data_IF_588596544965
#
_entry.id   IF_588596544965
#
_cell.length_a   1.000
_cell.length_b   1.000
_cell.length_c   1.000
_cell.angle_alpha   90.00
_cell.angle_beta   90.00
_cell.angle_gamma   90.00
#
_symmetry.space_group_name_H-M   'P 1'
#
loop_
_entity.id
_entity.type
_entity.pdbx_description
1 polymer ?
#
# COMPACT_ATOMS: atom_id res chain seq x y z
N UNK A 1 23.91 -4.17 16.97
CA UNK A 1 23.31 -4.25 18.28
C UNK A 1 22.13 -4.23 17.93
N UNK A 2 21.16 -3.99 16.83
CA UNK A 2 19.98 -4.27 16.54
C UNK A 2 19.77 -5.83 16.03
N UNK A 3 20.06 -6.28 15.47
CA UNK A 3 20.58 -7.98 15.59
C UNK A 3 20.96 -8.28 17.17
N UNK A 4 21.40 -8.07 17.87
CA UNK A 4 21.75 -8.53 19.65
C UNK A 4 20.49 -8.28 20.38
N UNK A 5 20.04 -7.08 20.01
CA UNK A 5 18.49 -7.39 20.87
C UNK A 5 17.50 -8.02 20.24
N UNK A 6 17.64 -7.97 18.90
CA UNK A 6 16.34 -9.13 18.57
C UNK A 6 16.62 -10.94 18.70
N UNK A 7 17.78 -10.96 18.73
CA UNK A 7 18.29 -12.56 19.39
C UNK A 7 18.06 -12.56 20.87
N UNK A 8 18.66 -11.67 21.69
CA UNK A 8 18.27 -11.81 22.98
C UNK A 8 16.35 -12.13 22.83
N UNK A 9 15.53 -11.27 22.30
CA UNK A 9 14.20 -11.58 22.52
C UNK A 9 13.79 -12.93 22.08
N UNK A 10 14.12 -13.30 21.21
CA UNK A 10 14.26 -14.52 20.50
C UNK A 10 14.67 -15.83 21.26
N UNK A 11 15.69 -15.55 22.18
CA UNK A 11 16.55 -16.23 23.36
C UNK A 11 15.03 -16.34 24.70
N UNK A 12 14.21 -15.37 24.67
CA UNK A 12 13.36 -15.36 25.86
C UNK A 12 14.17 -14.14 26.82
N UNK A 13 15.47 -13.38 26.46
CA UNK A 13 16.06 -12.77 27.60
C UNK A 13 16.01 -11.60 27.41
N UNK A 14 14.68 -11.24 27.63
CA UNK A 14 14.11 -9.83 27.69
C UNK A 14 14.93 -9.04 28.61
N UNK A 15 15.44 -9.20 30.03
CA UNK A 15 16.26 -8.27 31.00
C UNK A 15 17.20 -7.62 30.55
N UNK A 16 17.99 -9.02 29.22
CA UNK A 16 19.26 -8.44 28.79
C UNK A 16 18.87 -7.55 27.67
N UNK A 17 17.96 -7.58 26.60
CA UNK A 17 17.70 -6.90 25.73
C UNK A 17 17.37 -5.43 25.74
N UNK A 18 16.33 -5.18 27.12
CA UNK A 18 15.63 -4.12 28.06
C UNK A 18 17.16 -3.29 28.40
N UNK A 19 18.21 -4.19 29.12
CA UNK A 19 19.52 -3.50 29.51
C UNK A 19 20.53 -3.02 28.28
N UNK A 20 20.75 -3.74 27.10
CA UNK A 20 20.91 -3.32 25.83
C UNK A 20 20.44 -1.81 25.44
N UNK A 21 19.39 -1.97 25.39
CA UNK A 21 18.51 -0.38 24.30
C UNK A 21 18.58 0.65 25.47
N UNK A 22 18.52 -0.06 26.96
CA UNK A 22 19.08 1.32 27.83
C UNK A 22 20.23 2.02 28.04
N UNK A 23 21.45 1.23 27.02
CA UNK A 23 23.05 1.61 27.12
C UNK A 23 23.00 2.36 25.89
N UNK A 24 22.39 2.36 25.13
CA UNK A 24 22.36 3.01 23.16
C UNK A 24 21.64 3.57 23.34
N UNK A 25 21.65 5.32 22.73
CA UNK A 25 20.92 6.46 22.76
C UNK A 25 20.78 6.30 20.88
N UNK A 26 21.36 5.36 20.45
CA UNK A 26 21.22 5.67 19.08
C UNK A 26 20.64 4.76 18.03
N UNK A 27 19.64 4.12 19.40
CA UNK A 27 18.74 2.96 17.92
C UNK A 27 17.41 3.79 18.09
N UNK A 28 16.72 2.84 16.60
CA UNK A 28 15.26 3.47 16.84
C UNK A 28 14.99 3.74 17.62
N UNK A 29 13.88 4.47 18.12
CA UNK A 29 12.94 5.21 18.77
C UNK A 29 12.24 4.13 19.43
N UNK A 30 11.78 3.03 18.76
CA UNK A 30 10.94 1.83 18.61
C UNK A 30 11.36 1.22 20.12
N UNK A 31 12.67 0.96 19.72
CA UNK A 31 13.66 0.24 20.71
C UNK A 31 13.64 0.73 22.14
N UNK A 32 13.37 2.16 22.46
CA UNK A 32 12.96 2.82 23.79
C UNK A 32 11.36 2.74 23.85
N UNK A 33 10.45 2.88 22.65
CA UNK A 33 9.20 2.48 23.44
C UNK A 33 9.00 1.00 23.71
N UNK A 34 9.79 0.28 23.54
CA UNK A 34 9.32 -0.97 23.69
C UNK A 34 9.67 -1.56 25.15
N UNK A 35 11.02 -0.87 25.15
CA UNK A 35 11.13 -0.64 27.07
C UNK A 35 10.10 0.07 27.93
N UNK A 36 9.53 1.16 27.61
CA UNK A 36 8.46 1.99 28.27
C UNK A 36 7.72 0.75 28.36
N UNK A 37 6.91 0.01 27.29
CA UNK A 37 5.81 -0.78 27.46
C UNK A 37 6.14 -2.13 28.08
N UNK A 38 7.36 -2.34 28.32
CA UNK A 38 8.07 -3.46 29.28
C UNK A 38 7.77 -3.05 30.87
N UNK A 39 8.24 -1.77 30.78
CA UNK A 39 7.94 -1.17 32.12
C UNK A 39 6.48 -0.90 32.22
N UNK A 40 5.60 -1.24 32.15
CA UNK A 40 3.98 -1.09 32.41
C UNK A 40 3.69 0.09 32.05
N UNK A 41 4.28 0.78 31.17
CA UNK A 41 3.92 2.27 30.66
C UNK A 41 2.48 2.31 29.84
N UNK A 42 1.67 2.87 29.59
CA UNK A 42 0.66 3.31 28.83
C UNK A 42 0.58 4.11 28.14
N UNK A 43 0.57 4.50 26.79
CA UNK A 43 0.58 5.52 26.05
C UNK A 43 -0.22 5.99 25.38
N UNK A 44 -1.14 7.42 26.20
CA UNK A 44 -2.14 7.91 25.88
C UNK A 44 -2.16 9.02 24.84
N UNK A 45 -1.39 9.36 24.73
CA UNK A 45 -0.34 10.17 24.01
C UNK A 45 1.67 9.94 24.05
N UNK A 46 1.64 9.38 22.48
CA UNK A 46 3.22 9.31 22.32
C UNK A 46 3.39 10.55 22.25
N UNK A 47 4.99 11.12 22.81
CA UNK A 47 5.25 12.73 22.41
C UNK A 47 5.45 12.57 20.88
N UNK A 48 4.64 13.05 20.19
CA UNK A 48 4.62 13.23 18.43
C UNK A 48 5.62 13.32 17.94
N UNK A 49 6.74 14.03 18.39
CA UNK A 49 7.89 14.18 18.09
C UNK A 49 9.14 13.01 17.60
N UNK A 50 8.53 12.41 16.58
CA UNK A 50 9.84 11.36 16.12
C UNK A 50 10.58 12.24 15.25
N UNK A 51 11.93 12.92 15.88
CA UNK A 51 13.24 13.20 15.30
C UNK A 51 13.57 12.41 15.02
N UNK A 52 13.62 11.30 13.81
CA UNK A 52 14.35 10.62 13.17
C UNK A 52 15.00 10.96 12.28
N UNK A 53 16.59 11.33 12.39
CA UNK A 53 16.97 11.24 10.54
C UNK A 53 17.05 10.34 9.49
N UNK A 54 16.75 9.48 10.20
CA UNK A 54 15.89 7.87 9.02
C UNK A 54 14.59 7.65 9.28
N UNK A 55 13.90 8.50 8.97
CA UNK A 55 12.23 7.93 9.61
C UNK A 55 11.79 7.02 8.29
N UNK A 56 12.52 6.32 7.53
CA UNK A 56 12.32 4.72 6.77
C UNK A 56 13.20 3.86 7.53
N UNK A 57 13.77 4.05 8.28
CA UNK A 57 14.48 2.66 9.30
C UNK A 57 14.02 2.85 10.26
N UNK A 58 13.13 3.88 11.29
CA UNK A 58 12.10 3.70 12.15
C UNK A 58 11.11 2.81 12.37
N UNK A 59 10.49 3.48 10.60
CA UNK A 59 9.41 2.11 10.52
C UNK A 59 9.54 0.16 10.19
N UNK A 60 11.23 0.14 9.43
CA UNK A 60 11.34 -1.36 8.94
C UNK A 60 11.58 -1.59 10.59
N UNK A 61 12.50 -0.92 11.76
CA UNK A 61 12.75 -1.45 13.06
C UNK A 61 11.69 -1.57 13.54
N UNK A 62 10.52 -1.16 13.36
CA UNK A 62 9.38 -1.40 13.87
C UNK A 62 8.82 -2.81 13.62
N UNK A 63 8.62 -2.37 12.64
CA UNK A 63 8.02 -3.73 12.00
C UNK A 63 8.63 -5.04 12.49
N UNK A 64 9.98 -4.93 12.23
CA UNK A 64 11.14 -6.21 12.55
C UNK A 64 10.91 -6.81 14.32
N UNK A 65 11.06 -5.25 15.04
CA UNK A 65 10.90 -5.61 16.78
C UNK A 65 9.31 -6.23 17.04
N UNK A 66 8.17 -5.82 16.54
CA UNK A 66 6.85 -6.25 16.36
C UNK A 66 6.70 -7.83 16.24
N UNK A 67 7.58 -7.99 15.19
CA UNK A 67 7.37 -9.51 14.58
C UNK A 67 8.11 -10.45 15.33
N UNK A 68 9.08 -10.55 16.44
CA UNK A 68 10.31 -10.90 17.01
C UNK A 68 8.94 -11.00 18.33
N UNK A 69 8.69 -9.87 18.61
CA UNK A 69 8.15 -10.05 20.07
C UNK A 69 6.65 -10.69 19.76
N UNK A 70 6.09 -10.72 19.00
CA UNK A 70 4.84 -11.45 18.40
C UNK A 70 4.52 -13.26 17.78
N UNK A 71 6.29 -13.42 17.99
CA UNK A 71 6.82 -15.12 17.58
C UNK A 71 7.32 -15.28 18.80
N UNK A 72 7.63 -14.01 20.01
CA UNK A 72 8.03 -14.90 21.36
C UNK A 72 7.05 -15.31 22.67
N UNK A 73 7.28 -15.88 23.26
CA UNK A 73 6.51 -16.03 24.31
C UNK A 73 6.30 -14.54 25.22
N UNK A 74 6.45 -13.42 24.87
CA UNK A 74 6.28 -12.50 25.37
C UNK A 74 4.86 -11.86 25.65
N UNK A 75 4.52 -11.37 26.85
CA UNK A 75 3.09 -11.45 27.77
C UNK A 75 2.28 -10.70 26.46
N UNK A 76 0.93 -10.97 26.06
CA UNK A 76 -0.01 -10.67 25.54
C UNK A 76 -0.65 -9.38 25.43
N UNK A 77 -0.73 -8.72 26.74
CA UNK A 77 -1.22 -7.34 26.91
C UNK A 77 -0.39 -6.61 26.36
N UNK A 78 0.79 -6.86 26.82
CA UNK A 78 2.21 -6.10 26.35
C UNK A 78 2.29 -5.55 24.64
N UNK A 79 1.94 -7.16 24.54
CA UNK A 79 2.15 -7.02 22.81
C UNK A 79 1.25 -6.20 22.21
N UNK A 80 -0.12 -6.23 22.88
CA UNK A 80 -0.71 -5.62 22.19
C UNK A 80 -0.82 -4.20 22.28
N UNK A 81 -0.56 -3.65 23.45
CA UNK A 81 -0.06 -2.29 23.35
C UNK A 81 0.77 -2.04 22.86
N UNK A 82 2.14 -2.68 22.70
CA UNK A 82 3.00 -2.52 21.98
C UNK A 82 2.70 -2.68 20.32
N UNK A 83 1.72 -3.33 20.11
CA UNK A 83 1.56 -3.11 18.37
C UNK A 83 0.25 -1.95 18.44
N UNK A 84 -0.34 -1.61 18.96
CA UNK A 84 -1.19 -0.34 18.93
C UNK A 84 -0.39 0.93 19.02
N UNK A 85 0.84 1.24 20.08
CA UNK A 85 2.02 2.08 19.61
C UNK A 85 2.96 1.81 18.47
N UNK A 86 3.04 0.83 18.26
CA UNK A 86 4.08 0.43 16.10
C UNK A 86 3.01 0.99 15.53
N UNK A 87 2.23 0.74 15.85
CA UNK A 87 1.05 0.96 14.27
C UNK A 87 1.18 2.66 14.40
N UNK A 88 0.55 2.76 15.41
CA UNK A 88 0.02 4.67 15.37
C UNK A 88 1.50 5.37 15.24
N UNK A 89 2.71 5.26 15.43
CA UNK A 89 4.70 5.71 15.10
C UNK A 89 4.46 5.31 13.49
N UNK A 90 4.35 3.94 13.05
CA UNK A 90 4.35 3.87 11.73
C UNK A 90 3.30 5.10 10.92
N UNK A 91 2.00 5.05 11.11
CA UNK A 91 0.80 6.09 10.24
C UNK A 91 1.45 7.11 10.38
N UNK A 92 1.86 7.72 11.58
CA UNK A 92 2.87 9.32 11.72
C UNK A 92 3.67 9.65 11.13
N UNK A 93 4.58 8.55 10.89
CA UNK A 93 5.42 8.78 10.21
C UNK A 93 4.94 9.20 8.43
N UNK A 94 4.57 8.02 8.02
CA UNK A 94 3.36 8.26 6.94
C UNK A 94 2.60 9.51 6.67
N UNK A 95 2.02 9.71 8.03
CA UNK A 95 1.04 10.68 7.22
C UNK A 95 2.55 12.31 7.46
N UNK A 96 3.21 12.13 8.24
CA UNK A 96 4.38 13.27 8.29
C UNK A 96 4.62 13.28 6.67
N UNK A 97 5.57 12.17 6.09
CA UNK A 97 5.99 12.09 4.62
C UNK A 97 5.39 12.51 3.64
N UNK A 98 3.83 12.09 3.74
CA UNK A 98 2.86 12.84 2.94
C UNK A 98 2.93 14.24 2.67
N UNK A 99 3.05 14.81 3.96
CA UNK A 99 2.54 16.15 4.34
C UNK A 99 3.86 17.08 3.68
N UNK A 100 4.98 16.35 3.91
CA UNK A 100 5.89 16.77 3.73
C UNK A 100 6.15 16.84 2.14
N UNK A 101 5.85 15.87 1.51
CA UNK A 101 6.07 15.54 -0.10
C UNK A 101 4.87 16.73 -0.94
N UNK A 102 3.69 17.52 -0.16
CA UNK A 102 3.03 18.21 -0.69
C UNK A 102 3.53 19.94 -0.21
N UNK A 103 3.68 20.41 -1.42
CA UNK A 103 4.11 22.14 -1.16
C UNK A 103 3.24 22.92 -1.38
N UNK A 104 2.53 23.73 -1.25
CA UNK A 104 1.01 24.65 -1.40
C UNK A 104 2.20 25.92 -1.97
N UNK A 105 2.21 26.15 -3.14
CA UNK A 105 1.66 27.38 -3.95
C UNK A 105 1.12 28.19 -4.55
N UNK A 106 0.85 29.12 -4.48
CA UNK A 106 -0.49 29.83 -5.07
C UNK A 106 -1.97 29.33 -4.43
N UNK A 107 -2.52 28.13 -3.61
CA UNK A 107 -3.29 27.16 -3.47
C UNK A 107 -3.20 26.22 -4.24
N UNK A 108 -2.40 26.21 -5.18
CA UNK A 108 -2.32 24.22 -5.43
C UNK A 108 -0.89 23.61 -4.96
N UNK A 109 -1.56 22.13 -4.96
CA UNK A 109 -0.54 21.69 -3.99
C UNK A 109 0.77 21.00 -5.11
N UNK A 110 1.53 21.31 -5.03
CA UNK A 110 2.55 21.36 -5.63
C UNK A 110 3.09 19.67 -5.04
N UNK A 111 3.13 18.39 -5.64
CA UNK A 111 3.67 17.53 -5.09
C UNK A 111 5.12 17.05 -5.36
N UNK A 112 6.02 16.98 -4.48
CA UNK A 112 7.34 17.00 -4.25
C UNK A 112 7.94 15.41 -3.69
N UNK A 113 8.27 14.94 -4.25
CA UNK A 113 8.24 13.82 -3.92
C UNK A 113 9.18 13.44 -3.04
N UNK A 114 9.34 13.02 -1.78
CA UNK A 114 10.26 12.89 -0.78
C UNK A 114 10.76 11.80 -1.30
N UNK A 115 12.12 12.38 -1.96
CA UNK A 115 13.43 11.12 -2.16
C UNK A 115 13.70 10.85 -0.77
N UNK A 116 13.08 10.88 0.34
CA UNK A 116 13.36 10.64 1.51
C UNK A 116 13.31 8.94 2.09
N UNK A 117 12.31 8.51 0.89
CA UNK A 117 11.38 7.21 1.38
C UNK A 117 12.52 5.97 0.87
N UNK A 118 12.92 4.84 1.29
CA UNK A 118 13.38 3.33 0.66
C UNK A 118 12.55 2.61 0.27
N UNK A 119 12.34 2.26 -1.08
CA UNK A 119 11.29 1.04 -1.79
C UNK A 119 10.91 0.29 -0.53
N UNK A 120 12.19 -0.34 -0.26
CA UNK A 120 11.99 -1.55 0.79
C UNK A 120 11.13 -1.41 1.98
N UNK A 121 10.61 0.10 2.46
CA UNK A 121 10.02 0.25 3.40
C UNK A 121 8.39 -0.95 3.12
N UNK A 122 8.25 -0.74 1.75
CA UNK A 122 6.67 -1.43 1.44
C UNK A 122 6.41 -2.69 1.59
N UNK A 123 7.82 -3.46 1.42
CA UNK A 123 8.28 -4.35 1.36
C UNK A 123 7.99 -5.10 3.37
N UNK A 124 8.41 -4.43 3.99
CA UNK A 124 8.48 -4.35 5.52
C UNK A 124 6.81 -4.04 5.84
N UNK A 125 6.54 -3.38 5.66
CA UNK A 125 5.00 -3.03 5.88
C UNK A 125 4.47 -4.14 5.10
N UNK A 126 4.09 -4.80 3.93
CA UNK A 126 3.47 -5.89 3.48
C UNK A 126 4.19 -7.62 4.39
N UNK A 127 5.00 -7.75 5.03
CA UNK A 127 5.47 -8.50 5.76
C UNK A 127 4.66 -8.40 6.95
N UNK A 128 4.28 -6.72 7.34
CA UNK A 128 3.66 -6.96 8.63
C UNK A 128 2.02 -6.89 8.43
N UNK A 129 1.41 -6.67 7.24
CA UNK A 129 0.46 -6.76 6.84
C UNK A 129 -0.01 -8.94 7.06
N UNK A 130 0.92 -9.22 6.22
CA UNK A 130 0.81 -10.76 6.18
C UNK A 130 0.81 -11.36 7.77
N UNK A 131 1.84 -10.76 8.26
CA UNK A 131 1.80 -11.83 9.84
C UNK A 131 0.52 -11.04 10.78
N UNK A 132 -0.24 -10.22 10.35
CA UNK A 132 -1.66 -9.54 11.13
C UNK A 132 -2.88 -10.51 10.12
N UNK A 133 -2.63 -10.85 9.03
CA UNK A 133 -3.40 -11.66 8.27
C UNK A 133 -3.21 -13.14 8.79
N UNK A 134 -2.37 -13.89 9.05
CA UNK A 134 -2.00 -14.93 10.20
C UNK A 134 -2.46 -15.16 11.08
N UNK A 135 -2.45 -13.67 12.03
CA UNK A 135 -2.99 -13.58 13.72
C UNK A 135 -4.38 -13.47 13.59
N UNK A 136 -5.23 -13.40 12.37
CA UNK A 136 -6.79 -12.29 12.40
C UNK A 136 -7.06 -11.41 12.88
N UNK A 137 -5.73 -10.51 12.88
CA UNK A 137 -5.35 -8.98 13.35
C UNK A 137 -6.60 -7.88 12.17
N UNK A 138 -7.84 -8.39 11.74
CA UNK A 138 -8.32 -7.52 10.44
C UNK A 138 -8.46 -6.24 10.10
N UNK A 139 -8.32 -5.70 11.84
CA UNK A 139 -8.28 -3.70 11.55
C UNK A 139 -6.82 -3.61 11.51
N UNK A 140 -5.89 -4.11 12.12
CA UNK A 140 -4.18 -3.92 11.92
C UNK A 140 -3.85 -4.20 10.72
N UNK A 141 -4.19 -5.07 9.87
CA UNK A 141 -4.06 -5.10 8.62
C UNK A 141 -4.53 -4.45 7.46
N UNK A 142 -5.93 -3.88 7.79
CA UNK A 142 -6.73 -2.43 7.09
C UNK A 142 -5.42 -1.69 7.23
N UNK A 143 -5.61 -0.88 8.82
CA UNK A 143 -4.37 0.02 8.82
C UNK A 143 -3.34 0.24 7.96
N UNK A 144 -2.36 -1.18 8.08
CA UNK A 144 -1.18 -0.76 7.70
C UNK A 144 -1.51 -1.20 6.02
N UNK A 145 -2.52 -1.22 5.02
CA UNK A 145 -2.84 -1.47 3.99
C UNK A 145 -3.16 -0.14 3.33
N UNK A 146 -3.42 0.76 4.45
CA UNK A 146 -3.84 2.56 3.99
C UNK A 146 -2.64 3.21 4.29
N UNK A 147 -1.92 2.94 5.51
CA UNK A 147 -0.07 3.49 5.12
C UNK A 147 0.51 2.98 4.67
N UNK A 148 0.52 1.93 3.70
CA UNK A 148 1.37 1.33 2.62
C UNK A 148 0.92 1.82 1.51
N UNK A 149 0.17 2.03 0.85
CA UNK A 149 -0.74 2.85 -0.20
C UNK A 149 -0.36 4.55 -0.46
N UNK A 150 -0.47 4.89 1.27
CA UNK A 150 -0.23 6.31 1.76
C UNK A 150 1.46 6.70 1.41
N UNK A 151 2.31 5.70 2.03
CA UNK A 151 3.71 5.56 1.54
C UNK A 151 4.01 5.75 -0.21
N UNK A 152 3.10 4.58 -0.64
CA UNK A 152 3.42 4.44 -2.08
C UNK A 152 3.01 5.17 -3.09
N UNK A 153 2.34 6.24 -2.80
CA UNK A 153 1.60 7.40 -3.69
C UNK A 153 2.81 8.91 -3.25
N UNK A 154 3.08 8.49 -1.89
CA UNK A 154 4.49 9.51 -1.78
C UNK A 154 5.85 9.80 -2.36
N UNK A 155 6.18 7.97 -2.45
CA UNK A 155 7.23 7.86 -3.27
C UNK A 155 7.74 8.03 -4.76
N UNK A 156 5.81 8.35 -4.80
CA UNK A 156 5.75 8.10 -6.94
C UNK A 156 6.54 7.11 -7.69
N UNK A 157 6.27 6.09 -7.66
CA UNK A 157 6.36 4.46 -8.07
C UNK A 157 5.66 4.27 -9.32
N UNK A 158 6.15 3.65 -10.23
CA UNK A 158 5.31 3.36 -11.29
C UNK A 158 3.77 2.85 -10.34
N UNK A 159 2.42 2.80 -11.97
CA UNK A 159 1.63 3.25 -11.66
C UNK A 159 0.96 1.90 -11.14
N UNK A 160 1.84 0.56 -11.01
CA UNK A 160 1.65 -0.60 -11.11
C UNK A 160 1.45 -1.56 -9.59
N UNK A 161 2.50 -0.31 -9.04
CA UNK A 161 2.58 -0.18 -7.73
C UNK A 161 1.40 0.64 -6.62
N UNK A 162 1.31 1.72 -7.19
CA UNK A 162 -0.23 2.51 -6.63
C UNK A 162 -1.44 1.78 -6.81
N UNK A 163 -1.50 1.09 -8.23
CA UNK A 163 -2.81 0.21 -8.49
C UNK A 163 -2.79 -0.87 -7.06
N UNK A 164 -2.15 -1.84 -7.13
CA UNK A 164 -1.76 -3.13 -6.41
C UNK A 164 -2.07 -2.55 -4.71
N UNK A 165 -1.20 -1.63 -4.28
CA UNK A 165 -1.56 -0.85 -3.07
C UNK A 165 -2.98 -0.63 -2.70
N UNK A 166 -3.71 0.48 -3.42
CA UNK A 166 -4.67 1.22 -3.29
C UNK A 166 -6.02 -0.04 -3.31
N UNK A 167 -6.01 -0.95 -4.53
CA UNK A 167 -7.05 -2.12 -4.07
C UNK A 167 -6.82 -2.86 -3.18
N UNK A 168 -5.70 -3.29 -2.07
CA UNK A 168 -5.46 -4.03 -1.48
C UNK A 168 -6.29 -2.89 -0.37
N UNK A 169 -5.75 -1.76 -0.02
CA UNK A 169 -6.39 -0.62 0.97
C UNK A 169 -7.83 -0.72 0.99
N UNK A 170 -8.22 -0.55 -0.57
CA UNK A 170 -10.05 -0.98 -0.62
C UNK A 170 -10.73 -1.82 -0.15
N UNK A 171 -10.12 -3.23 -0.68
CA UNK A 171 -10.57 -4.35 -0.14
C UNK A 171 -10.62 -4.74 0.91
N UNK A 172 -9.54 -4.20 2.17
CA UNK A 172 -9.08 -4.24 3.42
C UNK A 172 -10.33 -4.10 3.83
N UNK A 173 -10.38 -2.52 3.82
CA UNK A 173 -11.23 -1.59 4.28
C UNK A 173 -12.88 -2.43 4.28
N UNK A 174 -13.60 -2.74 3.02
CA UNK A 174 -14.55 -3.77 2.58
C UNK A 174 -14.36 -4.56 3.83
N UNK A 175 -13.17 -5.70 3.52
CA UNK A 175 -13.76 -6.67 4.31
C UNK A 175 -13.36 -6.58 6.14
N UNK A 176 -13.17 -5.49 6.73
CA UNK A 176 -13.34 -4.70 8.26
C UNK A 176 -14.75 -3.82 8.26
N UNK A 177 -15.80 -4.36 6.99
CA UNK A 177 -17.29 -3.20 7.11
C UNK A 177 -16.76 -1.38 6.99
N UNK A 178 -16.05 -1.01 6.46
CA UNK A 178 -15.65 0.26 6.72
C UNK A 178 -16.11 0.68 4.81
N UNK A 179 -17.39 0.41 4.99
CA UNK A 179 -17.79 0.50 3.05
C UNK A 179 -17.68 1.66 2.89
N UNK A 180 -18.06 2.64 3.23
CA UNK A 180 -18.10 4.23 2.98
C UNK A 180 -16.33 4.79 2.49
N UNK A 181 -15.65 4.18 3.14
CA UNK A 181 -14.09 4.65 2.80
C UNK A 181 -13.76 3.69 1.65
N UNK A 182 -14.01 2.18 1.75
CA UNK A 182 -13.74 1.43 0.34
C UNK A 182 -14.23 2.01 -0.55
N UNK A 183 -15.33 2.58 -0.85
CA UNK A 183 -15.97 2.86 -1.46
C UNK A 183 -15.04 4.29 -2.02
N UNK A 184 -15.03 5.19 -1.43
CA UNK A 184 -14.28 6.18 -2.22
C UNK A 184 -12.42 5.78 -2.27
N UNK A 185 -12.30 4.82 -1.64
CA UNK A 185 -10.83 4.58 -2.31
C UNK A 185 -11.12 3.76 -3.61
N UNK A 186 -11.81 3.17 -3.99
CA UNK A 186 -11.89 2.51 -5.34
C UNK A 186 -12.22 3.34 -6.68
N UNK A 187 -13.29 4.35 -6.44
CA UNK A 187 -13.38 5.96 -6.75
C UNK A 187 -11.70 6.36 -7.25
N UNK A 188 -11.12 6.78 -6.07
CA UNK A 188 -10.12 7.23 -6.51
C UNK A 188 -9.10 6.60 -7.16
N UNK A 189 -9.17 5.20 -7.39
CA UNK A 189 -8.69 4.21 -8.19
C UNK A 189 -9.19 3.91 -9.75
N UNK A 190 -10.52 4.45 -9.55
CA UNK A 190 -11.04 4.46 -10.98
C UNK A 190 -10.53 6.32 -11.77
N UNK A 191 -10.18 7.08 -10.75
CA UNK A 191 -9.70 8.31 -11.29
C UNK A 191 -8.79 8.11 -11.76
N UNK A 192 -7.59 7.61 -10.65
CA UNK A 192 -6.21 8.02 -11.29
C UNK A 192 -5.97 6.94 -12.51
N UNK A 193 -6.84 5.96 -13.02
CA UNK A 193 -6.30 4.50 -13.96
C UNK A 193 -7.97 4.61 -14.98
N UNK A 194 -8.98 5.86 -15.04
CA UNK A 194 -9.51 6.07 -16.16
C UNK A 194 -8.92 6.15 -17.67
N UNK A 195 -7.76 6.73 -17.36
CA UNK A 195 -7.01 7.17 -18.58
C UNK A 195 -6.64 5.91 -19.24
N UNK A 196 -6.12 4.97 -18.66
CA UNK A 196 -5.59 3.45 -19.59
C UNK A 196 -7.30 3.10 -20.36
N UNK A 197 -8.54 3.78 -20.56
CA UNK A 197 -9.66 3.41 -21.49
C UNK A 197 -8.97 3.72 -22.61
N UNK A 198 -8.33 5.23 -22.63
CA UNK A 198 -8.27 6.48 -24.00
C UNK A 198 -6.52 6.69 -24.12
N UNK A 199 -5.95 5.50 -23.92
CA UNK A 199 -4.85 5.70 -24.59
C UNK A 199 -4.29 3.96 -25.43
N UNK A 200 -4.98 3.93 -26.38
CA UNK A 200 -4.52 3.15 -27.72
C UNK A 200 -2.92 3.08 -28.19
N UNK A 201 -2.01 3.34 -27.34
CA UNK A 201 -0.81 3.41 -27.49
C UNK A 201 0.55 3.58 -26.53
N UNK A 202 -0.17 2.78 -25.33
CA UNK A 202 0.94 1.55 -24.76
C UNK A 202 2.06 1.00 -25.54
N UNK A 203 3.12 1.10 -25.33
CA UNK A 203 4.37 0.60 -25.76
C UNK A 203 4.45 -0.81 -25.41
N UNK A 204 3.72 -0.83 -23.87
CA UNK A 204 3.82 -1.93 -23.50
C UNK A 204 2.89 -2.56 -22.68
N UNK A 205 1.77 -3.64 -23.44
CA UNK A 205 0.63 -3.90 -23.68
C UNK A 205 0.42 -4.77 -22.46
N UNK A 206 1.55 -5.07 -21.68
CA UNK A 206 1.15 -5.81 -20.09
C UNK A 206 1.48 -4.49 -19.23
N UNK A 207 1.70 -3.70 -19.18
CA UNK A 207 1.11 -2.88 -18.05
C UNK A 207 0.29 -2.01 -18.32
N UNK A 208 -0.42 -2.24 -19.76
CA UNK A 208 -2.03 -1.76 -20.42
C UNK A 208 -2.70 -2.47 -19.49
N UNK A 209 -2.24 -3.84 -19.87
CA UNK A 209 -3.17 -4.67 -19.27
C UNK A 209 -3.51 -4.58 -17.79
N UNK A 210 -2.63 -4.44 -16.89
CA UNK A 210 -1.96 -4.68 -15.44
C UNK A 210 -3.05 -3.45 -14.93
N UNK A 211 -3.14 -2.32 -15.51
CA UNK A 211 -3.77 -0.98 -15.11
C UNK A 211 -4.99 -1.33 -15.06
N UNK A 212 -5.96 -1.98 -16.63
CA UNK A 212 -7.15 -2.34 -16.90
C UNK A 212 -7.71 -3.25 -15.92
N UNK A 213 -6.65 -3.91 -15.29
CA UNK A 213 -6.99 -4.86 -14.01
C UNK A 213 -7.19 -4.24 -13.00
N UNK A 214 -6.64 -2.98 -12.07
CA UNK A 214 -7.35 -2.36 -11.43
C UNK A 214 -8.02 -1.50 -11.28
N UNK A 215 -8.33 -0.65 -12.54
CA UNK A 215 -9.51 -0.50 -12.78
C UNK A 215 -10.92 -1.42 -12.75
N UNK A 216 -10.64 -2.32 -13.06
CA UNK A 216 -11.59 -3.59 -13.39
C UNK A 216 -12.04 -4.01 -11.74
N UNK A 217 -10.84 -4.06 -10.94
CA UNK A 217 -10.94 -4.78 -9.75
C UNK A 217 -12.27 -3.59 -8.78
N UNK A 218 -11.61 -2.19 -9.36
CA UNK A 218 -11.94 -1.02 -8.52
C UNK A 218 -13.60 -0.93 -9.28
N UNK A 219 -14.30 -1.03 -10.41
CA UNK A 219 -15.63 -1.35 -10.55
C UNK A 219 -16.30 -2.01 -9.88
N UNK A 220 -15.85 -3.47 -9.64
CA UNK A 220 -16.29 -4.59 -9.27
C UNK A 220 -16.70 -3.96 -7.81
N UNK A 221 -15.50 -3.44 -6.90
CA UNK A 221 -16.06 -3.38 -5.63
C UNK A 221 -16.61 -2.49 -4.95
N UNK A 222 -16.82 -1.09 -6.73
CA UNK A 222 -18.17 0.14 -6.06
C UNK A 222 -19.15 -0.85 -6.37
N UNK A 223 -19.48 -1.70 -7.22
CA UNK A 223 -20.85 -2.48 -7.50
C UNK A 223 -21.37 -3.26 -6.88
N UNK A 224 -20.00 -3.95 -5.93
CA UNK A 224 -20.63 -5.18 -5.00
C UNK A 224 -21.14 -3.83 -3.66
N UNK A 225 -20.53 -2.60 -3.33
CA UNK A 225 -20.61 -1.73 -1.90
C UNK A 225 -22.27 -0.66 -2.61
N UNK A 226 -22.50 -0.92 -3.80
CA UNK A 226 -23.38 0.25 -4.26
C UNK A 226 -24.49 -0.28 -5.32
N UNK A 227 -25.69 0.10 -5.40
CA UNK A 227 -26.46 -0.32 -6.24
C UNK A 227 -26.46 1.00 -7.48
N UNK A 228 -25.20 1.41 -8.33
CA UNK A 228 -25.26 1.65 -9.45
C UNK A 228 -25.15 1.85 -10.77
N UNK A 229 -26.22 1.66 -11.59
CA UNK A 229 -25.87 1.41 -13.01
C UNK A 229 -25.42 1.72 -13.84
N UNK A 230 -25.05 2.64 -13.53
CA UNK A 230 -23.88 3.09 -14.66
C UNK A 230 -22.52 2.97 -14.30
N UNK A 231 -21.97 1.98 -13.81
CA UNK A 231 -21.18 1.26 -13.15
C UNK A 231 -20.92 -0.13 -13.82
N UNK A 232 -21.94 -0.68 -13.67
CA UNK A 232 -22.23 -1.87 -14.71
C UNK A 232 -21.57 -1.44 -15.76
N UNK A 233 -22.34 -0.46 -16.86
CA UNK A 233 -22.36 -0.12 -17.66
C UNK A 233 -20.62 -0.18 -18.18
N UNK A 234 -19.86 0.61 -17.25
CA UNK A 234 -18.34 1.07 -17.32
C UNK A 234 -18.04 -0.07 -17.11
N UNK A 235 -18.02 -1.09 -16.59
CA UNK A 235 -17.41 -2.66 -15.98
C UNK A 235 -17.84 -3.18 -17.39
N UNK A 236 -18.92 -3.61 -17.96
CA UNK A 236 -18.85 -3.85 -19.30
C UNK A 236 -17.86 -3.47 -20.60
N UNK A 237 -18.52 -2.16 -20.44
CA UNK A 237 -17.27 -1.37 -21.79
C UNK A 237 -15.40 -2.18 -21.64
N UNK A 238 -15.02 -1.44 -20.11
CA UNK A 238 -14.05 -2.18 -19.93
C UNK A 238 -13.49 -3.80 -20.03
N UNK A 239 -14.44 -4.82 -19.90
CA UNK A 239 -14.61 -5.99 -20.05
C UNK A 239 -14.19 -6.33 -21.56
N UNK A 240 -15.12 -5.88 -22.20
CA UNK A 240 -14.82 -5.48 -23.85
C UNK A 240 -13.60 -5.16 -24.76
N UNK A 241 -12.84 -4.21 -23.56
CA UNK A 241 -11.59 -3.36 -23.97
C UNK A 241 -10.70 -4.30 -23.92
N UNK A 242 -10.38 -4.87 -22.13
CA UNK A 242 -9.50 -6.14 -21.51
C UNK A 242 -9.68 -7.60 -22.90
N UNK A 243 -10.70 -8.06 -23.23
CA UNK A 243 -10.79 -9.32 -24.38
C UNK A 243 -10.49 -8.80 -25.61
N UNK A 244 -10.83 -7.56 -26.01
CA UNK A 244 -9.91 -7.38 -26.95
C UNK A 244 -8.39 -7.26 -27.19
N UNK A 245 -8.07 -6.56 -26.50
CA UNK A 245 -6.33 -6.48 -26.49
C UNK A 245 -5.78 -7.65 -25.66
N UNK A 246 -6.37 -8.78 -25.45
CA UNK A 246 -6.37 -10.14 -25.03
C UNK A 246 -6.05 -11.00 -26.26
N UNK A 247 -6.81 -10.78 -26.95
CA UNK A 247 -7.37 -11.57 -28.48
C UNK A 247 -5.71 -11.18 -29.14
N UNK A 248 -5.64 -9.62 -29.57
CA UNK A 248 -4.68 -8.96 -30.11
C UNK A 248 -3.52 -9.93 -29.92
N UNK A 249 -3.18 -10.29 -28.45
CA UNK A 249 -1.68 -10.98 -28.12
C UNK A 249 -1.88 -12.25 -28.59
N UNK A 250 -3.20 -13.07 -28.98
CA UNK A 250 -3.20 -14.50 -29.82
C UNK A 250 -2.98 -14.57 -31.17
N UNK A 251 -3.07 -13.22 -31.75
CA UNK A 251 -3.24 -13.20 -32.95
C UNK A 251 -1.73 -12.46 -33.63
N UNK A 252 -1.33 -11.13 -32.73
CA UNK A 252 0.07 -11.55 -32.64
C UNK A 252 1.29 -12.49 -32.77
N UNK A 253 1.20 -13.30 -32.14
CA UNK A 253 1.72 -14.20 -31.48
C UNK A 253 1.78 -15.53 -32.74
N UNK A 254 0.20 -15.30 -33.30
CA UNK A 254 0.05 -16.27 -34.43
C UNK A 254 0.22 -15.83 -35.72
N UNK A 255 0.45 -14.43 -35.93
CA UNK A 255 0.86 -13.48 -36.92
C UNK A 255 2.27 -13.03 -37.40
N UNK A 256 2.92 -13.46 -36.28
CA UNK A 256 4.85 -13.72 -36.57
C UNK A 256 4.87 -14.78 -36.81
N UNK A 257 3.94 -15.69 -37.28
CA UNK A 257 4.30 -16.96 -38.29
C UNK A 257 3.45 -17.00 -39.91
N UNK A 258 2.59 -15.98 -39.66
CA UNK A 258 1.88 -15.48 -41.47
C UNK A 258 2.09 -14.21 -41.48
N UNK A 259 2.49 -13.49 -42.23
CA UNK A 259 2.29 -12.00 -42.20
C UNK A 259 0.91 -11.51 -42.86
N UNK A 260 0.42 -10.37 -42.44
CA UNK A 260 -0.38 -9.72 -43.10
C UNK A 260 -1.08 -8.54 -42.16
N UNK A 261 -0.96 -7.15 -42.29
CA UNK A 261 -0.92 -6.05 -42.32
C UNK A 261 -2.39 -4.89 -42.22
N UNK A 262 -3.06 -5.57 -42.87
CA UNK A 262 -4.64 -4.71 -43.13
C UNK A 262 -5.54 -4.47 -42.63
N UNK A 263 -5.57 -5.62 -41.18
CA UNK A 263 -6.92 -5.23 -40.44
C UNK A 263 -6.72 -4.26 -39.15
N UNK A 264 -5.52 -3.80 -38.93
CA UNK A 264 -5.53 -2.96 -37.82
C UNK A 264 -5.73 -1.61 -37.99
N UNK A 265 -5.98 -1.35 -39.05
CA UNK A 265 -6.65 0.47 -39.13
C UNK A 265 -7.68 0.43 -39.23
N UNK A 266 -9.07 -0.31 -39.66
CA UNK A 266 -10.41 0.38 -39.21
C UNK A 266 -10.53 0.22 -37.78
N UNK A 267 -10.15 -0.83 -37.01
CA UNK A 267 -10.34 -0.81 -35.67
C UNK A 267 -10.19 0.49 -34.98
N UNK A 268 -8.78 1.00 -34.93
CA UNK A 268 -8.78 2.89 -34.38
C UNK A 268 -9.56 3.34 -34.60
N UNK A 269 -10.39 3.52 -35.48
CA UNK A 269 -11.31 4.77 -35.92
C UNK A 269 -12.88 4.42 -35.33
N UNK A 270 -12.69 3.62 -34.54
CA UNK A 270 -13.82 3.28 -33.70
C UNK A 270 -14.03 3.65 -32.21
N UNK A 271 -12.77 2.84 -32.20
CA UNK A 271 -12.60 3.05 -29.98
C UNK A 271 -12.81 4.75 -30.37
N UNK A 272 -12.15 5.61 -31.07
CA UNK A 272 -12.65 6.69 -30.70
C UNK A 272 -14.06 7.26 -30.89
N UNK A 273 -14.57 6.95 -31.98
CA UNK A 273 -16.37 7.03 -31.57
C UNK A 273 -17.31 7.11 -30.48
N UNK A 274 -16.78 5.65 -29.28
CA UNK A 274 -17.40 5.24 -28.00
C UNK A 274 -17.17 6.20 -27.22
N UNK A 275 -15.96 6.81 -27.05
CA UNK A 275 -15.18 7.73 -26.01
C UNK A 275 -15.81 9.36 -25.72
N UNK A 276 -16.29 9.49 -27.28
CA UNK A 276 -16.78 10.85 -27.03
C UNK A 276 -18.39 10.97 -27.28
N UNK A 277 -19.02 10.03 -27.19
CA UNK A 277 -20.69 10.24 -27.25
C UNK A 277 -20.92 9.98 -25.74
#
# INVERSE_FOLDING_TARGET
MTKEILTLIDNHTYTAAYNLVKQNERLAKIYVVWTLVYDGQKFETIDRTIHSDDVGNEIIESVKLYIHLSQSNWDKELLSEFRRVAKMIIAEIAAGLRNASHTIVDGQIIHTPAHLIKPDVRDYIQELIEHFDKKELYESKADMARVKAQLTLTMNLEKRYVGADMIQYGTFYENVKQYEDSVQIYYAVVHDFEEALDSVAYEDKEEQLLELGFLKDAYEGILRLTDTPDIQQKLDELNFVVSTLQHQSDSESFNQSTGDNHHVVEKKSWFKRILNN
#
